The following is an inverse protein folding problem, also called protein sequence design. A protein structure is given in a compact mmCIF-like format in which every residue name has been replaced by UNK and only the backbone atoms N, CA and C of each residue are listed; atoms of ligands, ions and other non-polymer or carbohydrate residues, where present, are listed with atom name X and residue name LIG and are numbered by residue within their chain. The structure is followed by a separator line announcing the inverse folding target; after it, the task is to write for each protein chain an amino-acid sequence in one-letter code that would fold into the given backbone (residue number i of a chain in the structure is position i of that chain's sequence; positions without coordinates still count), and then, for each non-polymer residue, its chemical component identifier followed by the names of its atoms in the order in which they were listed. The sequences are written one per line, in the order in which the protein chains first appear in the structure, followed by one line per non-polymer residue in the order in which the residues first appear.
data_IF_712588226884
#
_entry.id   IF_712588226884
#
_cell.length_a   1.000
_cell.length_b   1.000
_cell.length_c   1.000
_cell.angle_alpha   90.00
_cell.angle_beta   90.00
_cell.angle_gamma   90.00
#
_symmetry.space_group_name_H-M   'P 1'
#
loop_
_entity.id
_entity.type
_entity.pdbx_description
1 polymer ?
#
# COMPACT_ATOMS: atom_id res chain seq x y z
N UNK A 1 -18.78 -14.85 48.63
CA UNK A 1 -18.63 -13.03 48.27
C UNK A 1 -17.23 -13.16 47.23
N UNK A 2 -16.07 -13.68 47.78
CA UNK A 2 -14.95 -13.51 47.32
C UNK A 2 -15.18 -14.64 45.69
N UNK A 3 -15.05 -15.66 45.49
CA UNK A 3 -15.56 -16.47 44.34
C UNK A 3 -16.29 -15.98 42.96
N UNK A 4 -17.14 -15.23 43.36
CA UNK A 4 -18.09 -14.85 42.66
C UNK A 4 -17.76 -13.65 41.63
N UNK A 5 -16.84 -12.55 42.71
CA UNK A 5 -16.63 -11.48 42.05
C UNK A 5 -15.46 -11.78 41.37
N UNK A 6 -14.31 -12.96 41.56
CA UNK A 6 -13.41 -13.63 40.95
C UNK A 6 -13.61 -13.76 39.27
N UNK A 7 -15.07 -14.67 39.51
CA UNK A 7 -15.96 -15.40 38.15
C UNK A 7 -16.55 -14.09 37.16
N UNK A 8 -16.18 -12.58 38.06
CA UNK A 8 -16.99 -11.61 36.93
C UNK A 8 -15.70 -11.18 36.45
N UNK A 9 -15.21 -10.60 37.26
CA UNK A 9 -13.37 -10.09 36.62
C UNK A 9 -13.35 -11.49 35.35
N UNK A 10 -13.38 -12.57 35.82
CA UNK A 10 -12.52 -13.58 34.54
C UNK A 10 -13.35 -12.98 33.12
N UNK A 11 -14.52 -13.24 33.11
CA UNK A 11 -15.48 -13.14 31.88
C UNK A 11 -15.54 -11.72 31.46
N UNK A 12 -15.01 -10.91 32.31
CA UNK A 12 -15.04 -9.50 31.49
C UNK A 12 -13.56 -9.12 30.80
N UNK A 13 -12.71 -9.85 31.58
CA UNK A 13 -11.25 -9.73 30.92
C UNK A 13 -11.53 -10.87 29.67
N UNK A 14 -12.20 -11.96 29.17
CA UNK A 14 -12.57 -12.85 28.24
C UNK A 14 -12.84 -12.20 27.32
N UNK A 15 -14.10 -10.94 27.82
CA UNK A 15 -14.93 -10.70 26.94
C UNK A 15 -13.84 -9.18 26.35
N UNK A 16 -12.78 -8.65 27.10
CA UNK A 16 -12.03 -7.59 26.36
C UNK A 16 -11.42 -8.57 25.46
N UNK A 17 -10.76 -9.47 25.86
CA UNK A 17 -9.87 -10.15 25.30
C UNK A 17 -9.93 -10.37 23.63
N UNK A 18 -11.45 -11.16 23.92
CA UNK A 18 -12.19 -11.37 22.48
C UNK A 18 -12.52 -10.11 21.76
N UNK A 19 -13.01 -9.12 22.65
CA UNK A 19 -13.34 -8.11 21.55
C UNK A 19 -12.02 -7.42 20.90
N UNK A 20 -10.73 -6.81 21.66
CA UNK A 20 -9.38 -6.49 20.87
C UNK A 20 -8.99 -7.71 19.61
N UNK A 21 -9.42 -9.19 19.89
CA UNK A 21 -8.92 -9.84 19.19
C UNK A 21 -9.71 -9.76 17.60
N UNK A 22 -10.65 -8.91 17.76
CA UNK A 22 -11.56 -9.10 16.64
C UNK A 22 -11.25 -7.84 16.24
N UNK A 23 -11.10 -6.84 16.81
CA UNK A 23 -10.86 -5.50 16.33
C UNK A 23 -9.18 -5.51 15.85
N UNK A 24 -8.24 -5.98 16.34
CA UNK A 24 -6.98 -6.22 15.90
C UNK A 24 -6.88 -6.92 14.31
N UNK A 25 -7.63 -8.03 14.12
CA UNK A 25 -7.47 -8.47 12.67
C UNK A 25 -8.22 -8.06 11.92
N UNK A 26 -9.23 -7.03 11.88
CA UNK A 26 -10.23 -6.18 11.30
C UNK A 26 -9.24 -4.82 11.21
N UNK A 27 -8.15 -4.43 11.66
CA UNK A 27 -7.35 -3.30 11.73
C UNK A 27 -6.32 -3.64 11.01
N UNK A 28 -5.93 -4.51 11.28
CA UNK A 28 -4.29 -5.24 9.90
C UNK A 28 -5.00 -5.29 8.82
N UNK A 29 -6.30 -5.90 8.29
CA UNK A 29 -6.55 -5.81 6.96
C UNK A 29 -6.74 -4.84 6.35
N UNK A 30 -7.70 -4.23 6.91
CA UNK A 30 -7.38 -2.79 6.68
C UNK A 30 -6.53 -1.90 6.61
N UNK A 31 -5.49 -1.45 7.26
CA UNK A 31 -4.11 -1.45 7.02
C UNK A 31 -3.53 -1.89 5.92
N UNK A 32 -3.67 -2.68 5.33
CA UNK A 32 -3.11 -3.47 4.46
C UNK A 32 -3.43 -3.04 3.17
N UNK A 33 -4.85 -3.33 3.22
CA UNK A 33 -5.75 -2.91 1.51
C UNK A 33 -5.20 -1.68 1.55
N UNK A 34 -5.34 -0.57 2.61
CA UNK A 34 -5.17 1.14 1.97
C UNK A 34 -3.67 0.55 1.90
N UNK A 35 -2.72 0.54 2.52
CA UNK A 35 -0.85 0.58 2.07
C UNK A 35 -0.88 -0.25 0.72
N UNK A 36 -1.22 -0.96 0.26
CA UNK A 36 -1.77 -1.48 -1.09
C UNK A 36 -2.11 -0.56 -2.21
N UNK A 37 -3.38 0.04 -1.96
CA UNK A 37 -4.23 0.83 -2.60
C UNK A 37 -2.84 1.77 -3.25
N UNK A 38 -2.44 2.93 -2.07
CA UNK A 38 -1.27 3.68 -1.66
C UNK A 38 0.14 3.22 -2.58
N UNK A 39 0.02 1.95 -2.68
CA UNK A 39 1.55 1.37 -3.12
C UNK A 39 1.35 1.18 -4.30
N UNK A 40 0.08 0.64 -5.06
CA UNK A 40 -0.50 0.32 -6.46
C UNK A 40 -0.52 1.29 -7.23
N UNK A 41 -0.80 2.64 -6.67
CA UNK A 41 -1.41 3.88 -7.25
C UNK A 41 0.48 4.41 -7.69
N UNK A 42 1.56 4.03 -6.86
CA UNK A 42 2.84 4.31 -7.48
C UNK A 42 3.31 3.33 -8.43
N UNK A 43 3.16 2.49 -8.41
CA UNK A 43 3.24 1.03 -9.30
C UNK A 43 2.71 1.74 -10.96
N UNK A 44 1.41 2.05 -10.95
CA UNK A 44 1.11 1.99 -11.90
C UNK A 44 1.05 3.26 -12.23
N UNK A 45 1.43 4.49 -11.64
CA UNK A 45 2.34 5.96 -12.01
C UNK A 45 3.82 5.20 -12.69
N UNK A 46 4.33 4.77 -11.92
CA UNK A 46 5.76 4.42 -12.65
C UNK A 46 5.57 3.13 -13.96
N UNK A 47 4.78 2.38 -13.78
CA UNK A 47 4.34 1.71 -15.55
C UNK A 47 3.68 2.53 -16.33
N UNK A 48 3.28 3.66 -16.22
CA UNK A 48 2.88 4.54 -17.48
C UNK A 48 4.22 5.42 -17.56
N UNK A 49 4.85 5.75 -16.95
CA UNK A 49 5.95 6.40 -16.74
C UNK A 49 7.43 5.34 -18.13
N UNK A 50 7.39 4.22 -17.54
CA UNK A 50 8.17 3.15 -18.35
C UNK A 50 7.22 2.93 -19.91
N UNK A 51 6.04 3.05 -20.01
CA UNK A 51 5.49 2.75 -20.94
C UNK A 51 5.50 4.12 -21.92
N UNK A 52 5.41 5.34 -21.40
CA UNK A 52 5.80 6.56 -21.95
C UNK A 52 6.87 6.18 -23.15
N UNK A 53 7.96 5.79 -21.90
CA UNK A 53 9.33 6.08 -22.63
C UNK A 53 9.38 4.77 -23.64
N UNK A 54 9.07 3.51 -23.25
CA UNK A 54 9.20 3.06 -24.75
C UNK A 54 8.53 3.13 -25.34
N UNK A 55 7.12 3.57 -25.19
CA UNK A 55 6.22 4.17 -26.59
C UNK A 55 6.82 4.63 -28.54
N UNK A 56 7.86 5.66 -28.26
CA UNK A 56 8.38 5.68 -29.13
C UNK A 56 9.02 4.76 -29.63
N UNK A 57 9.17 3.74 -29.48
CA UNK A 57 10.24 2.36 -29.47
C UNK A 57 9.40 1.42 -30.19
N UNK A 58 8.19 1.47 -29.88
CA UNK A 58 6.77 1.04 -30.45
C UNK A 58 6.34 1.47 -31.60
N UNK A 59 7.10 2.91 -32.33
CA UNK A 59 6.03 3.42 -33.35
C UNK A 59 4.77 3.86 -32.50
N UNK A 60 4.69 4.51 -31.43
CA UNK A 60 2.86 4.86 -30.62
C UNK A 60 3.38 6.58 -31.05
N UNK A 61 2.36 7.18 -32.19
CA UNK A 61 2.21 8.68 -32.38
C UNK A 61 1.80 9.31 -31.26
N UNK A 62 2.30 9.62 -30.19
CA UNK A 62 2.39 10.32 -29.15
C UNK A 62 2.58 11.34 -29.68
N UNK A 63 1.33 12.66 -29.84
CA UNK A 63 1.58 13.77 -30.17
C UNK A 63 2.12 14.67 -29.30
N UNK A 64 2.85 14.66 -28.37
CA UNK A 64 3.54 15.50 -27.26
C UNK A 64 5.29 15.47 -27.66
N UNK A 65 5.89 16.91 -27.59
CA UNK A 65 7.29 17.09 -28.02
C UNK A 65 8.35 16.09 -27.15
N UNK A 66 9.28 15.79 -27.66
CA UNK A 66 9.75 14.60 -27.71
C UNK A 66 10.47 14.64 -26.12
N UNK A 67 11.16 16.12 -26.13
CA UNK A 67 11.86 16.65 -24.66
C UNK A 67 10.79 16.74 -24.06
N UNK A 68 9.93 17.14 -24.09
CA UNK A 68 8.76 17.07 -22.97
C UNK A 68 8.30 15.57 -22.51
N UNK A 69 7.93 14.17 -23.09
CA UNK A 69 7.95 13.21 -22.91
C UNK A 69 8.88 12.29 -22.30
N UNK A 70 10.22 12.92 -22.81
CA UNK A 70 11.23 12.28 -22.49
C UNK A 70 11.99 12.81 -20.48
N UNK A 71 11.45 14.56 -20.49
CA UNK A 71 11.39 14.23 -18.88
C UNK A 71 10.21 14.40 -18.06
N UNK A 72 8.94 14.22 -19.04
CA UNK A 72 8.25 13.66 -17.84
C UNK A 72 8.47 12.30 -17.37
N UNK A 73 8.31 11.35 -18.62
CA UNK A 73 8.52 10.16 -18.19
C UNK A 73 9.70 9.43 -17.65
N UNK A 74 11.19 10.50 -17.83
CA UNK A 74 12.13 10.26 -16.61
C UNK A 74 11.57 10.69 -15.08
N UNK A 75 11.03 11.90 -15.07
CA UNK A 75 10.53 12.21 -13.57
C UNK A 75 9.49 11.54 -13.15
N UNK A 76 8.26 10.58 -13.84
CA UNK A 76 7.65 10.02 -13.04
C UNK A 76 7.99 8.37 -13.05
N UNK A 77 9.66 7.81 -13.90
CA UNK A 77 10.11 6.64 -13.33
C UNK A 77 10.60 6.59 -12.23
N UNK A 78 11.39 8.09 -11.69
CA UNK A 78 12.23 8.31 -10.43
C UNK A 78 11.47 8.26 -9.34
N UNK A 79 10.23 9.20 -9.64
CA UNK A 79 9.54 9.37 -8.43
C UNK A 79 8.77 8.20 -7.91
N UNK A 80 8.00 7.60 -8.94
CA UNK A 80 7.04 6.31 -9.12
C UNK A 80 8.42 5.09 -8.53
N UNK A 81 9.19 5.08 -8.96
CA UNK A 81 10.48 4.02 -8.19
C UNK A 81 10.65 3.72 -7.11
N UNK A 82 10.62 5.64 -6.61
CA UNK A 82 10.54 5.78 -5.05
C UNK A 82 9.98 5.34 -4.47
N UNK A 83 8.51 5.27 -4.55
CA UNK A 83 7.25 5.49 -4.24
C UNK A 83 7.40 3.91 -4.38
N UNK A 84 7.71 2.93 -5.31
CA UNK A 84 7.58 1.50 -5.13
C UNK A 84 8.80 1.05 -4.56
N UNK A 85 10.08 1.30 -4.26
CA UNK A 85 10.77 1.10 -3.60
C UNK A 85 10.70 1.08 -2.32
N UNK A 86 9.80 2.35 -1.20
CA UNK A 86 9.55 2.68 -0.31
C UNK A 86 8.61 1.53 0.31
N UNK A 87 7.56 1.31 -0.41
CA UNK A 87 6.70 0.38 0.11
C UNK A 87 7.16 -1.21 -0.16
N UNK A 88 7.70 -1.34 -1.20
CA UNK A 88 8.31 -3.05 -1.34
C UNK A 88 8.89 -3.27 0.12
N UNK A 89 9.85 -1.93 0.67
CA UNK A 89 10.25 -2.34 1.92
C UNK A 89 9.25 -2.57 3.50
N UNK A 90 8.06 -2.22 2.83
CA UNK A 90 7.08 -2.67 3.74
C UNK A 90 6.74 -4.32 3.64
N UNK A 91 6.60 -4.84 2.54
CA UNK A 91 6.01 -6.04 3.09
C UNK A 91 6.50 -6.92 2.79
N UNK A 92 7.98 -7.23 3.02
CA UNK A 92 9.13 -8.42 3.28
C UNK A 92 9.56 -8.87 4.52
N UNK A 93 9.54 -8.39 5.84
CA UNK A 93 9.64 -8.62 7.24
C UNK A 93 8.48 -9.10 7.75
N UNK A 94 8.29 -10.33 7.23
CA UNK A 94 6.87 -11.19 8.11
C UNK A 94 7.80 -11.98 8.62
#
# INVERSE_FOLDING_TARGET
MEKDDQERVNRDLESEEAQNYFQDRRKKSYQLRRSILDYGMGVIIFGFGVLFLVAPKVGLPVGIDDTFRYIFSGLCLLYGAFRVYRGARKNYFN
#
